data_IF_542477781886
#
_entry.id   IF_542477781886
#
_cell.length_a   1.000
_cell.length_b   1.000
_cell.length_c   1.000
_cell.angle_alpha   90.00
_cell.angle_beta   90.00
_cell.angle_gamma   90.00
#
_symmetry.space_group_name_H-M   'P 1'
#
loop_
_entity.id
_entity.type
_entity.pdbx_description
1 polymer ?
#
# COMPACT_ATOMS: atom_id res chain seq x y z
N UNK A 1 23.47 23.71 15.91
CA UNK A 1 22.37 23.08 15.82
C UNK A 1 22.11 22.25 14.34
N UNK A 2 22.35 21.70 14.08
CA UNK A 2 22.16 20.96 12.28
C UNK A 2 21.12 21.01 11.73
N UNK A 3 20.08 21.79 10.97
CA UNK A 3 19.12 21.65 10.35
C UNK A 3 18.79 20.56 9.30
N UNK A 4 19.94 20.35 9.02
CA UNK A 4 20.35 19.33 7.52
C UNK A 4 19.81 17.81 8.09
N UNK A 5 19.51 17.59 9.22
CA UNK A 5 19.67 15.76 9.94
C UNK A 5 17.86 15.89 10.10
N UNK A 6 17.44 16.87 11.10
CA UNK A 6 16.08 16.57 10.75
C UNK A 6 15.28 16.84 9.24
N UNK A 7 15.38 17.14 8.70
CA UNK A 7 14.74 17.60 7.64
C UNK A 7 15.48 16.07 6.97
N UNK A 8 16.63 15.24 6.96
CA UNK A 8 17.10 13.71 6.65
C UNK A 8 16.32 12.69 6.94
N UNK A 9 15.83 13.33 8.18
CA UNK A 9 15.02 12.28 9.54
C UNK A 9 13.16 12.36 9.08
N UNK A 10 12.62 13.77 8.77
CA UNK A 10 12.17 13.82 7.95
C UNK A 10 11.63 13.14 7.02
N UNK A 11 12.07 13.43 5.85
CA UNK A 11 12.71 13.13 4.51
C UNK A 11 12.42 11.58 4.65
N UNK A 12 13.14 10.85 5.55
CA UNK A 12 13.11 9.29 5.86
C UNK A 12 11.62 9.12 6.36
N UNK A 13 11.09 9.71 7.10
CA UNK A 13 9.68 9.38 7.63
C UNK A 13 8.96 9.76 6.81
N UNK A 14 8.65 10.50 5.63
CA UNK A 14 7.89 11.30 4.49
C UNK A 14 8.05 10.36 3.59
N UNK A 15 9.10 9.80 3.60
CA UNK A 15 9.62 8.24 2.14
C UNK A 15 9.47 7.30 3.06
N UNK A 16 9.12 7.23 4.05
CA UNK A 16 8.45 5.14 4.40
C UNK A 16 6.57 5.78 4.97
N UNK A 17 6.34 6.98 4.92
CA UNK A 17 4.68 7.55 4.73
C UNK A 17 4.58 7.18 3.07
N UNK A 18 5.66 7.08 2.45
CA UNK A 18 5.45 6.92 1.01
C UNK A 18 5.24 5.16 0.57
N UNK A 19 4.79 4.82 1.03
CA UNK A 19 4.50 3.74 1.20
C UNK A 19 3.27 3.55 1.24
N UNK A 20 2.68 3.67 -0.08
CA UNK A 20 1.13 4.11 -0.14
C UNK A 20 0.24 2.67 0.06
N UNK A 21 -0.85 2.58 0.99
CA UNK A 21 -1.44 1.81 0.79
C UNK A 21 -1.42 0.72 -0.44
N UNK A 22 -1.68 1.14 -1.84
CA UNK A 22 -0.98 0.11 -3.21
C UNK A 22 0.18 -0.61 -2.82
N UNK A 23 1.29 -0.01 -2.54
CA UNK A 23 2.38 -1.13 -1.96
C UNK A 23 2.42 -2.03 -0.67
N UNK A 24 1.69 -1.57 0.14
CA UNK A 24 1.58 -2.71 1.08
C UNK A 24 0.49 -3.73 0.74
N UNK A 25 -0.68 -3.24 0.04
CA UNK A 25 -1.47 -4.05 -0.64
C UNK A 25 -0.75 -5.29 -1.51
N UNK A 26 0.58 -4.35 -2.60
CA UNK A 26 0.96 -5.09 -3.21
C UNK A 26 1.83 -6.09 -2.65
N UNK A 27 2.00 -6.00 -1.57
CA UNK A 27 3.67 -6.64 -0.74
C UNK A 27 2.18 -8.00 0.12
N UNK A 28 1.29 -7.82 0.06
CA UNK A 28 0.18 -8.83 0.73
C UNK A 28 -0.21 -9.20 -0.32
N UNK A 29 -0.54 -9.09 -1.22
CA UNK A 29 -0.61 -9.50 -2.82
C UNK A 29 0.57 -10.73 -3.16
N UNK A 30 1.62 -9.97 -3.29
CA UNK A 30 2.64 -10.88 -3.43
C UNK A 30 3.34 -11.89 -2.63
N UNK A 31 3.24 -11.78 -1.23
CA UNK A 31 3.67 -12.52 -0.39
C UNK A 31 2.05 -13.56 -0.17
N UNK A 32 1.17 -13.34 -0.30
CA UNK A 32 -0.39 -14.03 0.01
C UNK A 32 -1.34 -13.99 -1.10
N UNK A 33 -0.40 -14.69 -2.59
CA UNK A 33 -1.09 -14.47 -3.61
C UNK A 33 -2.46 -15.74 -3.87
N UNK A 34 -1.85 -16.09 -3.09
CA UNK A 34 -3.37 -17.89 -2.70
C UNK A 34 -4.10 -17.42 -1.85
N UNK A 35 -3.50 -16.43 -0.82
CA UNK A 35 -4.79 -16.45 0.01
C UNK A 35 -5.91 -15.41 0.26
N UNK A 36 -5.76 -14.60 -1.31
CA UNK A 36 -6.93 -13.65 -2.02
C UNK A 36 -7.90 -13.86 -2.50
N UNK A 37 -7.87 -15.28 -2.91
CA UNK A 37 -9.05 -16.07 -3.47
C UNK A 37 -9.66 -16.65 -2.00
N UNK A 38 -9.28 -16.67 -1.22
CA UNK A 38 -9.71 -17.42 0.06
C UNK A 38 -10.62 -16.66 1.01
N UNK A 39 -10.15 -15.29 0.92
CA UNK A 39 -10.45 -14.09 2.25
C UNK A 39 -10.89 -13.18 1.15
N UNK A 40 -12.55 -12.74 1.65
CA UNK A 40 -13.09 -11.49 1.12
C UNK A 40 -12.49 -10.45 1.38
N UNK A 41 -12.51 -9.25 0.12
CA UNK A 41 -11.59 -8.17 -0.39
C UNK A 41 -12.15 -7.27 1.81
N UNK A 42 -13.17 -7.10 1.79
CA UNK A 42 -13.04 -6.45 3.27
C UNK A 42 -12.70 -6.96 4.24
N UNK A 43 -11.94 -8.08 4.46
CA UNK A 43 -10.97 -8.60 5.38
C UNK A 43 -9.80 -8.04 4.81
N UNK A 44 -9.50 -8.38 4.38
CA UNK A 44 -8.03 -7.60 3.52
C UNK A 44 -7.81 -5.98 3.50
N UNK A 45 -9.02 -5.70 3.30
CA UNK A 45 -9.05 -3.82 3.85
C UNK A 45 -9.18 -3.32 5.10
N UNK A 46 -10.08 -4.13 6.02
CA UNK A 46 -9.56 -4.06 7.82
C UNK A 46 -8.26 -4.68 8.13
N UNK A 47 -7.72 -5.82 7.34
CA UNK A 47 -6.16 -5.85 7.91
C UNK A 47 -5.00 -4.83 7.61
N UNK A 48 -5.05 -4.19 6.11
CA UNK A 48 -4.64 -3.12 6.23
C UNK A 48 -4.86 -2.12 6.27
N UNK A 49 -6.06 -1.68 7.48
CA UNK A 49 -6.01 -0.67 7.87
C UNK A 49 -7.18 0.29 7.36
N UNK A 50 -7.63 -0.16 6.19
CA UNK A 50 -8.19 0.60 4.94
C UNK A 50 -9.65 0.60 5.08
N UNK A 51 -10.38 1.10 4.30
CA UNK A 51 -11.95 0.92 3.44
C UNK A 51 -12.19 -0.30 2.75
N UNK A 52 -12.92 -0.97 2.38
CA UNK A 52 -13.15 -1.63 1.43
C UNK A 52 -13.45 -0.93 -0.10
N UNK A 53 -13.60 0.48 0.04
CA UNK A 53 -13.82 1.55 -1.10
C UNK A 53 -12.56 1.72 -1.74
N UNK A 54 -11.58 1.94 -0.62
CA UNK A 54 -10.19 2.40 -0.90
C UNK A 54 -9.14 1.41 -1.44
N UNK A 55 -9.24 0.04 -1.01
CA UNK A 55 -8.90 -1.31 -1.36
C UNK A 55 -9.57 -1.55 -2.74
N UNK A 56 -10.49 -0.96 -3.25
CA UNK A 56 -11.42 -1.51 -4.50
C UNK A 56 -10.84 -0.65 -5.46
N UNK A 57 -10.54 1.31 -4.90
CA UNK A 57 -9.37 1.93 -5.72
C UNK A 57 -8.49 1.70 -6.54
N UNK A 58 -7.46 1.30 -5.03
CA UNK A 58 -6.17 0.47 -4.95
C UNK A 58 -6.07 -0.59 -6.26
N UNK A 59 -6.69 -1.59 -5.91
CA UNK A 59 -6.68 -2.42 -6.84
C UNK A 59 -7.43 -2.40 -8.54
N UNK A 60 -8.13 -1.35 -8.72
CA UNK A 60 -8.20 -0.21 -9.77
C UNK A 60 -7.05 0.29 -10.39
N UNK A 61 -6.52 0.99 -9.76
CA UNK A 61 -5.61 1.75 -10.04
C UNK A 61 -4.06 0.81 -10.47
N UNK A 62 -4.07 -0.33 -10.05
CA UNK A 62 -3.10 -1.28 -9.51
C UNK A 62 -3.20 -2.46 -11.19
N UNK A 63 -4.30 -2.57 -11.15
CA UNK A 63 -4.80 -3.26 -12.54
C UNK A 63 -4.56 -2.31 -13.96
N UNK A 64 -4.97 -0.89 -13.39
CA UNK A 64 -4.28 0.55 -14.56
C UNK A 64 -3.09 -0.22 -14.49
N UNK A 65 -2.79 0.22 -13.95
CA UNK A 65 -0.97 0.35 -14.28
C UNK A 65 -0.20 -1.00 -14.84
N UNK A 66 -0.35 -1.94 -14.52
CA UNK A 66 -0.23 -3.46 -14.93
C UNK A 66 -0.70 -3.06 -16.50
N UNK A 67 -1.56 -3.38 -17.07
CA UNK A 67 -1.95 -2.83 -18.37
C UNK A 67 -1.16 -1.78 -19.24
N UNK A 68 -0.86 -0.77 -18.29
CA UNK A 68 0.16 0.83 -19.34
C UNK A 68 1.50 -0.33 -19.66
N UNK A 69 1.73 -1.09 -19.29
CA UNK A 69 3.46 -1.40 -19.72
C UNK A 69 3.61 -2.49 -20.61
#
# INVERSE_FOLDING_TARGET
ITINGFITFQDRIVQNMSMTVEERYLAFHQKYSKLELRFPQKMIAEYLGVSAEFLSKVKKRLAEKEMGK
#
